data_IF_287229716754
#
_entry.id   IF_287229716754
#
_cell.length_a   1.000
_cell.length_b   1.000
_cell.length_c   1.000
_cell.angle_alpha   90.00
_cell.angle_beta   90.00
_cell.angle_gamma   90.00
#
_symmetry.space_group_name_H-M   'P 1'
#
loop_
_entity.id
_entity.type
_entity.pdbx_description
1 polymer ?
#
# COMPACT_ATOMS: atom_id res chain seq x y z
N UNK A 1 -15.35 -5.26 5.82
CA UNK A 1 -15.57 -6.10 5.64
C UNK A 1 -15.09 -7.38 6.10
N UNK A 2 -15.24 -8.63 5.66
CA UNK A 2 -14.20 -9.89 6.60
C UNK A 2 -13.02 -10.03 6.42
N UNK A 3 -12.37 -10.68 7.27
CA UNK A 3 -10.57 -10.19 7.06
C UNK A 3 -10.30 -9.21 6.54
N UNK A 4 -10.22 -8.10 6.83
CA UNK A 4 -9.90 -6.88 6.31
C UNK A 4 -8.91 -6.54 7.14
N UNK A 5 -8.98 -6.74 7.96
CA UNK A 5 -8.22 -6.59 9.51
C UNK A 5 -8.53 -5.63 10.02
N UNK A 6 -9.86 -5.28 10.33
CA UNK A 6 -10.58 -4.03 11.50
C UNK A 6 -9.81 -4.06 13.26
N UNK A 7 -10.11 -5.54 13.51
CA UNK A 7 -9.32 -5.46 14.41
C UNK A 7 -8.16 -5.12 14.70
N UNK A 8 -7.09 -5.35 13.68
CA UNK A 8 -5.73 -5.08 13.93
C UNK A 8 -5.43 -3.70 13.72
N UNK A 9 -6.22 -2.93 12.93
CA UNK A 9 -6.42 -1.50 12.12
C UNK A 9 -6.63 -0.40 13.52
N UNK A 10 -7.55 -0.92 14.30
CA UNK A 10 -8.03 -0.20 15.81
C UNK A 10 -6.77 -0.32 16.64
N UNK A 11 -6.49 -1.33 16.47
CA UNK A 11 -5.03 -1.48 17.90
C UNK A 11 -3.91 -0.47 17.04
N UNK A 12 -3.62 -0.27 16.01
CA UNK A 12 -2.71 0.69 15.19
C UNK A 12 -3.27 1.77 15.06
N UNK A 13 -4.61 2.30 15.46
CA UNK A 13 -4.54 3.64 14.85
C UNK A 13 -4.91 4.17 16.78
N UNK A 14 -5.16 3.36 17.75
CA UNK A 14 -5.35 3.33 19.34
C UNK A 14 -3.62 3.41 19.71
N UNK A 15 -2.99 3.01 19.36
CA UNK A 15 -0.83 3.00 19.68
C UNK A 15 -1.13 4.42 19.21
N UNK A 16 -1.13 4.58 17.56
CA UNK A 16 -0.61 6.04 16.69
C UNK A 16 -1.20 7.28 17.33
N UNK A 17 -1.90 7.35 17.85
CA UNK A 17 -2.86 8.02 18.33
C UNK A 17 -2.96 8.48 20.31
N UNK A 18 -2.59 7.12 21.13
CA UNK A 18 -2.22 7.20 22.37
C UNK A 18 -0.71 7.87 22.27
N UNK A 19 0.33 7.63 21.48
CA UNK A 19 1.54 7.70 21.50
C UNK A 19 1.73 9.43 20.92
N UNK A 20 0.39 10.36 20.65
CA UNK A 20 0.27 11.66 20.01
C UNK A 20 -0.37 11.89 21.36
N UNK A 21 -0.18 11.78 22.50
CA UNK A 21 -1.21 11.98 24.04
C UNK A 21 -2.27 12.10 23.53
N UNK A 22 -3.41 11.34 22.85
CA UNK A 22 -4.54 11.18 23.00
C UNK A 22 -4.88 10.03 24.20
N UNK A 23 -5.96 10.63 24.87
CA UNK A 23 -6.43 9.03 26.01
C UNK A 23 -7.33 8.65 24.61
N UNK A 24 -7.09 7.24 24.25
CA UNK A 24 -7.77 6.33 23.34
C UNK A 24 -8.20 5.17 24.46
N UNK A 25 -9.71 5.00 23.64
CA UNK A 25 -10.40 3.98 24.05
C UNK A 25 -11.22 2.88 23.21
N UNK A 26 -10.38 1.78 23.01
CA UNK A 26 -11.49 1.11 22.05
C UNK A 26 -12.48 -0.09 22.69
N UNK A 27 -13.66 -0.33 22.09
CA UNK A 27 -14.74 -0.84 22.31
C UNK A 27 -14.65 -1.90 21.55
N UNK A 28 -14.54 -3.30 21.50
CA UNK A 28 -15.56 -4.71 20.83
C UNK A 28 -16.94 -4.80 20.77
N UNK A 29 -17.11 -4.47 19.62
CA UNK A 29 -18.58 -4.54 19.23
C UNK A 29 -18.56 -5.75 17.88
N UNK A 30 -17.80 -6.56 17.53
CA UNK A 30 -17.65 -7.89 17.00
C UNK A 30 -18.16 -8.97 17.66
N UNK A 31 -19.38 -9.08 17.89
CA UNK A 31 -20.06 -10.10 18.47
C UNK A 31 -20.21 -11.52 17.62
N UNK A 32 -20.20 -11.57 16.40
CA UNK A 32 -20.36 -12.79 15.39
C UNK A 32 -18.64 -13.60 15.47
N UNK A 33 -17.80 -12.82 15.11
CA UNK A 33 -16.74 -13.73 14.85
C UNK A 33 -15.83 -14.12 16.09
N UNK A 34 -15.61 -15.63 16.10
CA UNK A 34 -15.22 -16.24 17.07
C UNK A 34 -13.82 -15.65 17.97
N UNK A 35 -13.22 -15.62 19.44
CA UNK A 35 -11.94 -14.99 19.42
C UNK A 35 -12.10 -13.36 19.35
N UNK A 36 -12.75 -12.59 18.20
CA UNK A 36 -13.00 -11.20 18.12
C UNK A 36 -12.82 -10.37 19.29
N UNK A 37 -13.31 -10.69 20.68
CA UNK A 37 -12.68 -10.22 21.72
C UNK A 37 -12.06 -9.89 22.40
N UNK A 38 -11.46 -11.23 22.23
CA UNK A 38 -9.93 -11.97 22.83
C UNK A 38 -9.07 -10.92 22.50
N UNK A 39 -8.74 -11.48 21.01
CA UNK A 39 -7.95 -10.62 20.08
C UNK A 39 -7.99 -9.19 20.20
N UNK A 40 -8.69 -8.71 20.18
CA UNK A 40 -8.85 -7.05 20.24
C UNK A 40 -8.28 -6.33 22.22
N UNK A 41 -8.87 -7.39 22.76
CA UNK A 41 -8.67 -7.46 24.34
C UNK A 41 -6.98 -7.88 24.57
N UNK A 42 -6.38 -8.70 24.06
CA UNK A 42 -5.16 -8.94 24.07
C UNK A 42 -4.25 -8.55 23.09
N UNK A 43 -4.38 -7.67 22.13
CA UNK A 43 -4.01 -6.43 21.08
C UNK A 43 -3.63 -5.42 22.34
N UNK A 44 -4.85 -4.37 22.95
CA UNK A 44 -5.10 -3.87 23.87
C UNK A 44 -3.63 -3.80 24.75
N UNK A 45 -4.33 -4.56 25.51
CA UNK A 45 -3.44 -5.15 26.88
C UNK A 45 -2.09 -5.23 26.33
N UNK A 46 -1.35 -5.88 24.98
CA UNK A 46 0.43 -5.62 24.94
C UNK A 46 0.28 -4.59 24.69
N UNK A 47 -0.50 -4.07 24.20
CA UNK A 47 -0.12 -1.99 23.52
C UNK A 47 -0.49 -1.31 24.66
N UNK A 48 -0.67 -1.52 26.26
CA UNK A 48 -1.36 -0.73 27.28
C UNK A 48 -2.57 0.46 26.75
N UNK A 49 -2.59 -0.18 25.77
CA UNK A 49 -4.19 0.33 25.36
C UNK A 49 -5.48 0.24 25.92
N UNK A 50 -6.56 1.51 26.52
CA UNK A 50 -8.00 1.52 27.09
C UNK A 50 -9.00 -0.04 26.03
N UNK A 51 -9.15 -0.69 26.90
CA UNK A 51 -10.39 -1.51 25.91
C UNK A 51 -11.03 -2.02 26.80
N UNK A 52 -12.69 -1.89 25.94
CA UNK A 52 -13.82 -2.74 26.51
C UNK A 52 -14.26 -3.50 25.91
N UNK A 53 -14.46 -4.61 26.22
CA UNK A 53 -15.50 -5.57 25.99
C UNK A 53 -15.84 -6.68 26.68
N UNK A 54 -17.17 -6.85 26.35
CA UNK A 54 -18.10 -7.68 27.17
C UNK A 54 -17.59 -9.46 26.53
N UNK A 55 -16.86 -10.13 27.47
CA UNK A 55 -17.01 -11.69 26.73
C UNK A 55 -18.06 -12.42 26.77
N UNK A 56 -19.26 -12.01 27.50
CA UNK A 56 -20.51 -12.65 27.66
C UNK A 56 -21.49 -12.27 26.77
N UNK A 57 -21.51 -10.99 26.36
CA UNK A 57 -22.71 -10.67 26.23
C UNK A 57 -22.62 -10.55 24.28
N UNK A 58 -24.02 -11.05 24.00
CA UNK A 58 -23.44 -11.45 22.49
C UNK A 58 -24.86 -10.16 21.41
N UNK A 59 -24.99 -9.21 21.79
CA UNK A 59 -25.24 -8.17 21.35
C UNK A 59 -24.78 -6.64 21.57
N UNK A 60 -24.31 -6.44 20.18
CA UNK A 60 -23.89 -5.26 20.37
C UNK A 60 -24.21 -3.78 20.74
N UNK A 61 -25.41 -4.10 20.45
CA UNK A 61 -26.07 -2.80 21.15
C UNK A 61 -26.61 -2.65 22.79
N UNK A 62 -25.96 -3.62 23.26
CA UNK A 62 -26.38 -4.09 25.04
C UNK A 62 -25.22 -3.50 25.22
N UNK A 63 -24.08 -4.33 24.50
CA UNK A 63 -22.44 -4.33 24.70
C UNK A 63 -22.37 -2.51 24.94
N UNK A 64 -22.46 -1.57 23.69
CA UNK A 64 -21.96 -0.03 23.39
C UNK A 64 -23.21 0.42 25.25
N UNK A 65 -24.15 0.48 25.02
CA UNK A 65 -24.72 0.87 25.88
C UNK A 65 -24.30 0.23 28.05
N UNK A 66 -23.56 -0.59 27.79
CA UNK A 66 -23.25 -0.80 28.90
C UNK A 66 -21.30 -0.05 29.21
N UNK A 67 -21.04 0.46 28.34
CA UNK A 67 -19.44 1.23 28.03
C UNK A 67 -19.54 2.76 28.00
N UNK A 68 -20.58 2.96 27.05
CA UNK A 68 -20.79 4.51 26.57
C UNK A 68 -20.72 5.25 28.02
N UNK A 69 -21.07 5.07 28.94
CA UNK A 69 -20.92 5.90 30.28
C UNK A 69 -19.52 6.31 30.55
N UNK A 70 -18.88 5.39 30.48
CA UNK A 70 -17.78 5.21 30.99
C UNK A 70 -16.58 5.80 30.06
N UNK A 71 -17.08 6.01 28.83
CA UNK A 71 -16.12 6.14 27.32
C UNK A 71 -15.99 8.15 27.89
N UNK A 72 -16.53 8.77 29.03
CA UNK A 72 -16.73 10.31 28.89
C UNK A 72 -15.25 10.55 29.05
N UNK A 73 -14.03 9.93 29.77
CA UNK A 73 -12.99 10.61 29.90
C UNK A 73 -12.05 10.32 28.75
N UNK A 74 -12.74 9.62 27.12
CA UNK A 74 -11.38 9.70 26.41
C UNK A 74 -11.61 10.56 25.24
N UNK A 75 -11.18 11.04 24.76
CA UNK A 75 -11.22 11.65 23.28
C UNK A 75 -10.93 11.45 22.20
N UNK A 76 -10.54 10.19 22.15
CA UNK A 76 -10.97 8.96 20.98
C UNK A 76 -11.02 7.59 21.37
N UNK A 77 -12.53 7.42 20.82
CA UNK A 77 -12.68 6.33 20.88
C UNK A 77 -12.78 5.54 19.66
N UNK A 78 -12.31 4.35 19.97
CA UNK A 78 -11.86 3.37 18.35
C UNK A 78 -13.28 2.05 18.73
N UNK A 79 -14.07 1.84 17.70
CA UNK A 79 -15.10 1.06 17.87
C UNK A 79 -15.24 -0.64 16.99
N UNK A 80 -14.66 -1.52 16.71
CA UNK A 80 -14.45 -2.64 15.92
C UNK A 80 -15.71 -3.53 16.27
N UNK A 81 -16.22 -3.33 14.90
CA UNK A 81 -17.71 -3.86 14.15
C UNK A 81 -16.99 -5.21 13.40
N UNK A 82 -18.17 -6.04 13.51
CA UNK A 82 -17.98 -7.39 12.99
C UNK A 82 -17.90 -7.36 11.57
N UNK A 83 -17.01 -8.27 11.09
CA UNK A 83 -16.57 -7.99 10.00
C UNK A 83 -18.03 -9.01 8.64
N UNK A 84 -17.93 -8.51 7.88
CA UNK A 84 -19.25 -9.07 7.21
C UNK A 84 -19.03 -9.18 5.31
N UNK A 85 -19.11 -10.64 4.70
CA UNK A 85 -19.18 -10.79 3.23
C UNK A 85 -20.54 -10.96 2.70
N UNK A 86 -20.72 -10.75 1.58
CA UNK A 86 -21.91 -10.49 1.31
C UNK A 86 -23.21 -9.93 2.16
N UNK A 87 -23.19 -8.67 2.18
CA UNK A 87 -24.77 -8.57 2.88
C UNK A 87 -26.28 -8.86 3.27
N UNK A 88 -25.84 -9.95 4.27
CA UNK A 88 -27.34 -10.75 4.82
C UNK A 88 -28.08 -9.14 4.67
N UNK A 89 -29.33 -9.16 4.53
CA UNK A 89 -30.50 -8.65 4.86
C UNK A 89 -30.63 -8.07 6.92
N UNK A 90 -30.31 -9.09 7.18
CA UNK A 90 -30.29 -8.93 8.97
C UNK A 90 -28.99 -8.21 9.38
N UNK A 91 -27.59 -8.71 8.73
CA UNK A 91 -26.60 -8.16 8.86
C UNK A 91 -26.74 -6.64 8.55
N UNK A 92 -27.24 -5.87 7.67
CA UNK A 92 -27.61 -4.44 7.04
C UNK A 92 -28.02 -3.76 8.01
N UNK A 93 -29.03 -3.97 8.97
CA UNK A 93 -30.61 -3.59 9.67
C UNK A 93 -29.26 -3.77 10.78
N UNK A 94 -28.62 -4.63 11.20
CA UNK A 94 -28.01 -4.80 12.55
C UNK A 94 -27.19 -3.20 12.54
N UNK A 95 -26.44 -3.10 11.50
CA UNK A 95 -25.27 -2.03 11.28
C UNK A 95 -25.94 -0.28 11.29
N UNK A 96 -26.93 -0.75 10.51
CA UNK A 96 -27.53 0.58 10.45
C UNK A 96 -28.32 1.17 11.85
N UNK A 97 -28.73 0.17 12.60
CA UNK A 97 -29.10 0.60 14.20
C UNK A 97 -27.96 0.90 14.87
N UNK A 98 -26.91 0.44 14.90
CA UNK A 98 -25.84 0.41 15.23
C UNK A 98 -25.56 1.90 15.08
N UNK A 99 -25.26 2.17 14.09
CA UNK A 99 -24.97 3.49 13.30
C UNK A 99 -25.79 5.02 13.66
N UNK A 100 -27.00 4.83 13.96
CA UNK A 100 -27.85 5.60 14.75
C UNK A 100 -27.69 5.35 16.48
N UNK A 101 -27.79 4.47 16.66
CA UNK A 101 -27.02 4.52 17.99
C UNK A 101 -25.79 5.04 18.52
N UNK A 102 -24.71 4.58 18.25
CA UNK A 102 -23.47 5.16 18.44
C UNK A 102 -23.36 7.17 17.70
N UNK A 103 -24.29 7.11 16.57
CA UNK A 103 -23.88 8.51 16.16
C UNK A 103 -22.51 8.60 15.64
N UNK A 104 -21.56 7.88 15.28
CA UNK A 104 -20.07 8.16 15.24
C UNK A 104 -19.98 9.47 14.37
N UNK A 105 -19.00 10.00 14.44
CA UNK A 105 -18.10 11.19 13.99
C UNK A 105 -17.55 11.03 12.34
N UNK A 106 -16.84 9.26 12.70
CA UNK A 106 -16.21 8.77 11.73
C UNK A 106 -16.49 7.66 11.12
N UNK A 107 -16.98 7.03 9.86
CA UNK A 107 -17.03 5.77 9.61
C UNK A 107 -16.61 5.50 8.77
N UNK A 108 -14.91 4.54 9.15
CA UNK A 108 -13.89 4.38 8.56
C UNK A 108 -14.46 2.51 7.32
N UNK A 109 -14.21 2.68 6.78
CA UNK A 109 -13.86 1.24 5.47
C UNK A 109 -12.90 1.09 5.33
N UNK A 110 -12.33 -0.36 6.37
CA UNK A 110 -10.79 -1.25 5.93
C UNK A 110 -11.33 -2.11 4.90
N UNK A 111 -10.40 -1.77 4.07
CA UNK A 111 -10.19 -2.53 3.00
C UNK A 111 -8.55 -3.09 2.72
N UNK A 112 -8.47 -4.60 2.57
CA UNK A 112 -7.09 -4.99 2.01
C UNK A 112 -6.40 -4.72 0.58
N UNK A 113 -5.65 -4.40 0.17
CA UNK A 113 -4.88 -3.69 -1.23
C UNK A 113 -5.21 -4.97 -2.27
N UNK A 114 -5.28 -5.66 -1.73
CA UNK A 114 -5.25 -7.41 -2.88
C UNK A 114 -6.94 -7.72 -3.24
N UNK A 115 -7.95 -6.77 -2.51
CA UNK A 115 -9.14 -6.75 -3.35
C UNK A 115 -9.49 -7.18 -4.55
N UNK A 116 -8.88 -6.74 -5.56
CA UNK A 116 -8.87 -6.36 -6.71
C UNK A 116 -10.53 -6.31 -7.23
N UNK A 117 -11.30 -6.68 -8.20
CA UNK A 117 -12.61 -6.12 -8.61
C UNK A 117 -13.63 -6.24 -7.81
N UNK A 118 -13.93 -6.94 -6.49
CA UNK A 118 -14.59 -7.26 -5.53
C UNK A 118 -14.58 -5.99 -4.89
N UNK A 119 -13.61 -5.06 -5.10
CA UNK A 119 -13.62 -3.45 -4.46
C UNK A 119 -14.75 -2.83 -4.31
N UNK A 120 -15.18 -2.58 -5.88
CA UNK A 120 -16.29 -2.03 -6.23
C UNK A 120 -17.56 -2.09 -5.73
N UNK A 121 -18.32 -3.27 -5.86
CA UNK A 121 -19.72 -3.97 -5.67
C UNK A 121 -19.48 -3.70 -3.54
N UNK A 122 -18.58 -4.44 -3.23
CA UNK A 122 -18.17 -4.05 -1.78
C UNK A 122 -18.82 -2.36 -1.29
N UNK A 123 -17.34 -1.25 -1.54
CA UNK A 123 -17.65 -0.21 -1.55
C UNK A 123 -19.05 0.24 -1.63
N UNK A 124 -19.54 0.16 -3.03
CA UNK A 124 -20.71 0.40 -3.11
C UNK A 124 -22.15 0.15 -2.06
N UNK A 125 -21.97 -1.44 -1.80
CA UNK A 125 -22.84 -2.19 -0.80
C UNK A 125 -22.91 -1.43 0.90
N UNK A 126 -21.62 -0.93 1.16
CA UNK A 126 -20.92 -0.07 2.48
C UNK A 126 -22.15 1.33 2.09
N UNK A 127 -22.12 1.88 1.30
CA UNK A 127 -22.32 3.55 0.98
C UNK A 127 -24.05 3.42 1.29
N UNK A 128 -24.14 2.34 0.85
CA UNK A 128 -25.35 2.30 1.14
C UNK A 128 -26.13 1.91 2.10
N UNK A 129 -25.18 1.42 3.00
CA UNK A 129 -25.91 0.71 4.49
C UNK A 129 -25.31 2.01 5.14
N UNK A 130 -24.30 2.64 4.87
CA UNK A 130 -23.30 4.03 6.33
C UNK A 130 -22.76 4.69 5.40
N UNK A 131 -23.75 5.77 5.64
CA UNK A 131 -22.11 7.31 5.22
C UNK A 131 -20.48 6.77 5.79
N UNK A 132 -20.14 6.39 4.35
CA UNK A 132 -18.81 5.86 5.18
C UNK A 132 -17.47 7.28 4.75
N UNK A 133 -17.22 7.77 5.83
CA UNK A 133 -16.27 9.24 5.65
C UNK A 133 -14.89 8.94 5.09
N UNK A 134 -14.46 7.77 5.69
CA UNK A 134 -13.05 7.66 5.07
C UNK A 134 -12.33 6.58 4.70
N UNK A 135 -11.26 5.73 4.33
CA UNK A 135 -10.82 4.64 4.10
C UNK A 135 -9.73 4.22 4.22
N UNK A 136 -9.34 2.99 4.83
CA UNK A 136 -7.99 2.31 5.28
C UNK A 136 -7.48 1.38 4.27
N UNK A 137 -6.47 1.20 3.79
CA UNK A 137 -5.44 0.38 3.03
C UNK A 137 -5.20 -0.43 3.79
N UNK A 138 -5.33 -1.53 4.04
CA UNK A 138 -4.54 -2.77 4.57
C UNK A 138 -3.58 -3.64 3.73
N UNK A 139 -2.41 -4.41 4.01
CA UNK A 139 -1.93 -5.60 3.71
C UNK A 139 -0.96 -4.63 2.52
N UNK A 140 -0.83 -2.97 2.71
CA UNK A 140 -0.05 -2.39 1.43
C UNK A 140 1.78 -3.12 1.09
N UNK A 141 1.97 -4.01 2.48
CA UNK A 141 3.65 -4.88 1.92
C UNK A 141 3.15 -5.51 0.92
N UNK A 142 2.00 -6.36 0.72
CA UNK A 142 2.26 -7.45 -0.49
C UNK A 142 2.32 -6.86 -1.69
N UNK A 143 2.46 -7.61 -2.78
CA UNK A 143 3.01 -7.24 -3.81
C UNK A 143 1.65 -6.52 -4.94
N UNK A 144 0.49 -6.12 -4.11
CA UNK A 144 -0.84 -5.87 -4.47
C UNK A 144 -0.79 -4.67 -4.55
N UNK A 145 -1.32 -4.19 -6.00
CA UNK A 145 -0.79 -2.80 -6.76
C UNK A 145 -2.09 -1.66 -5.93
N UNK A 146 -2.65 -2.44 -5.06
CA UNK A 146 -3.18 -1.20 -4.37
C UNK A 146 -4.82 -0.44 -5.03
N UNK A 147 -4.52 -0.62 -6.65
CA UNK A 147 -5.73 -0.37 -7.44
C UNK A 147 -7.23 -0.58 -6.88
N UNK A 148 -7.34 -1.63 -5.95
CA UNK A 148 -9.01 -1.50 -5.48
C UNK A 148 -8.77 -0.70 -4.33
N UNK A 149 -8.40 -0.49 -4.36
CA UNK A 149 -8.63 1.11 -2.98
C UNK A 149 -8.88 2.16 -3.60
N UNK A 150 -8.37 2.56 -5.01
CA UNK A 150 -8.72 3.80 -5.79
C UNK A 150 -10.15 3.37 -5.88
N UNK A 151 -10.71 2.05 -6.49
CA UNK A 151 -11.64 1.90 -7.19
C UNK A 151 -12.99 1.89 -5.92
N UNK A 152 -12.52 1.74 -4.67
CA UNK A 152 -13.78 1.99 -3.31
C UNK A 152 -13.51 3.36 -3.12
N UNK A 153 -12.22 4.05 -3.27
CA UNK A 153 -12.50 5.37 -3.06
C UNK A 153 -13.69 6.40 -3.91
N UNK A 154 -13.36 6.24 -4.71
CA UNK A 154 -14.33 6.36 -6.37
C UNK A 154 -15.56 6.35 -6.23
N UNK A 155 -15.86 4.68 -5.59
CA UNK A 155 -17.29 4.60 -5.42
C UNK A 155 -18.07 5.47 -4.03
N UNK A 156 -17.17 5.02 -2.76
CA UNK A 156 -17.58 5.40 -1.76
C UNK A 156 -17.64 7.09 -1.33
N UNK A 157 -17.20 7.85 -2.34
CA UNK A 157 -16.41 9.08 -2.33
C UNK A 157 -15.83 9.92 -0.68
N UNK A 158 -15.28 9.05 -0.49
CA UNK A 158 -14.60 9.10 0.97
C UNK A 158 -12.93 9.10 0.78
N UNK A 159 -12.27 9.67 0.96
CA UNK A 159 -10.74 9.93 1.15
C UNK A 159 -10.37 8.79 2.22
N UNK A 160 -9.06 8.40 1.77
CA UNK A 160 -7.58 7.56 2.19
C UNK A 160 -7.57 7.98 3.15
N UNK A 161 -7.64 7.73 4.51
CA UNK A 161 -6.98 8.53 6.03
C UNK A 161 -5.28 7.67 5.93
N UNK A 162 -5.69 6.59 6.42
CA UNK A 162 -3.74 5.33 6.91
C UNK A 162 -3.82 4.41 6.27
N UNK A 163 -2.58 4.22 5.82
CA UNK A 163 -2.50 3.16 4.95
C UNK A 163 -1.55 2.01 6.03
N UNK A 164 -1.97 0.70 6.30
CA UNK A 164 -1.53 -0.88 7.29
C UNK A 164 -0.59 -1.50 6.25
N UNK A 165 0.59 -1.03 6.92
CA UNK A 165 1.94 -1.60 5.94
C UNK A 165 2.57 -2.57 6.55
N UNK A 166 1.95 -3.52 7.48
CA UNK A 166 2.65 -4.70 7.92
C UNK A 166 1.78 -5.57 9.20
N UNK A 167 2.44 -6.08 9.62
CA UNK A 167 1.58 -6.82 10.89
C UNK A 167 1.91 -5.73 12.21
N UNK A 168 3.12 -5.26 12.60
CA UNK A 168 2.97 -4.57 13.91
C UNK A 168 2.01 -3.43 13.95
N UNK A 169 2.07 -3.16 15.65
CA UNK A 169 1.05 -2.20 16.21
C UNK A 169 1.74 -0.99 15.04
N UNK A 170 3.03 -0.77 15.02
CA UNK A 170 3.48 0.81 14.32
C UNK A 170 3.36 0.98 12.91
N UNK A 171 2.94 -0.56 12.30
CA UNK A 171 2.87 -0.48 11.01
C UNK A 171 2.18 -0.04 10.40
N UNK A 172 1.37 1.32 10.41
CA UNK A 172 0.78 2.34 10.08
C UNK A 172 0.79 3.63 9.61
N UNK A 173 0.32 4.07 8.26
CA UNK A 173 1.03 5.27 7.89
C UNK A 173 -0.22 6.44 7.53
N UNK A 174 0.15 7.94 7.63
CA UNK A 174 -0.84 8.23 7.13
C UNK A 174 -0.75 8.43 5.40
N UNK A 175 -1.93 8.34 5.27
CA UNK A 175 -2.09 8.67 3.42
C UNK A 175 -1.38 9.59 3.09
N UNK A 176 -0.70 9.77 2.18
CA UNK A 176 0.33 10.42 1.01
C UNK A 176 -0.04 10.53 -0.37
N UNK A 177 -0.72 11.08 -1.19
CA UNK A 177 -0.79 10.34 -2.54
C UNK A 177 0.35 10.25 -3.24
N UNK A 178 1.40 11.21 -3.22
CA UNK A 178 2.77 11.39 -3.79
C UNK A 178 2.88 9.93 -3.99
N UNK A 179 3.48 9.74 -2.53
CA UNK A 179 4.22 8.40 -2.27
C UNK A 179 3.13 7.17 -2.51
N UNK A 180 1.71 7.10 -2.50
CA UNK A 180 0.92 6.36 -2.91
C UNK A 180 1.03 5.94 -4.22
N UNK A 181 1.10 7.05 -5.44
CA UNK A 181 1.01 7.12 -6.63
C UNK A 181 2.41 6.22 -6.99
N UNK A 182 3.37 6.88 -6.52
CA UNK A 182 4.82 6.12 -7.10
C UNK A 182 4.69 5.00 -6.62
N UNK A 183 3.86 4.10 -5.39
CA UNK A 183 3.92 2.92 -5.32
C UNK A 183 3.10 1.99 -6.49
N UNK A 184 2.30 2.69 -6.81
CA UNK A 184 1.01 1.62 -7.72
C UNK A 184 1.79 1.97 -8.95
N UNK A 185 2.47 2.97 -9.42
CA UNK A 185 3.44 2.80 -10.75
C UNK A 185 4.36 1.97 -10.74
N UNK A 186 4.65 1.57 -9.68
CA UNK A 186 6.17 0.55 -9.41
C UNK A 186 7.50 1.52 -9.11
N UNK A 187 7.16 2.97 -8.77
CA UNK A 187 8.55 4.13 -8.26
C UNK A 187 9.03 4.04 -7.24
N UNK A 188 8.63 3.31 -6.45
CA UNK A 188 9.44 3.08 -5.24
C UNK A 188 10.50 2.63 -5.76
N UNK A 189 10.74 1.17 -6.31
CA UNK A 189 11.67 0.91 -7.09
C UNK A 189 12.68 2.04 -7.66
N UNK A 190 12.18 2.85 -8.43
CA UNK A 190 12.58 3.85 -9.16
C UNK A 190 13.31 4.57 -7.82
N UNK A 191 13.21 4.86 -7.07
CA UNK A 191 13.47 5.86 -5.67
C UNK A 191 14.65 4.98 -5.23
N UNK A 192 14.99 3.68 -5.42
CA UNK A 192 15.72 2.72 -4.63
C UNK A 192 16.77 2.83 -5.49
N UNK A 193 16.38 2.16 -6.82
CA UNK A 193 17.51 2.69 -8.31
C UNK A 193 18.35 4.35 -8.25
N UNK A 194 17.27 5.19 -8.07
CA UNK A 194 18.21 6.09 -8.38
C UNK A 194 19.15 6.04 -7.17
N UNK A 195 18.72 5.78 -5.90
CA UNK A 195 19.60 5.81 -4.90
C UNK A 195 20.61 5.22 -5.16
N UNK A 196 20.78 3.85 -5.52
CA UNK A 196 21.99 3.16 -6.07
C UNK A 196 22.72 3.48 -7.47
N UNK A 197 21.93 4.09 -8.43
CA UNK A 197 22.75 5.17 -9.33
C UNK A 197 23.40 6.21 -8.98
N UNK A 198 23.17 6.98 -8.10
CA UNK A 198 23.58 7.81 -7.24
C UNK A 198 24.56 7.67 -6.69
N UNK A 199 24.44 6.07 -5.75
CA UNK A 199 25.83 6.05 -5.01
C UNK A 199 27.16 5.51 -5.98
N UNK A 200 27.20 5.05 -7.88
CA UNK A 200 27.89 5.12 -8.26
C UNK A 200 28.19 5.87 -9.60
N UNK A 201 27.42 7.06 -9.31
CA UNK A 201 27.58 8.15 -10.51
C UNK A 201 28.47 9.48 -9.81
N UNK A 202 29.58 10.04 -10.69
CA UNK A 202 30.19 10.89 -10.47
C UNK A 202 29.29 12.13 -9.85
N UNK A 203 29.45 13.31 -9.18
CA UNK A 203 28.80 14.55 -8.91
C UNK A 203 27.78 15.14 -10.21
N UNK A 204 28.91 15.27 -10.77
CA UNK A 204 28.31 16.34 -12.38
C UNK A 204 26.94 15.26 -13.31
N UNK A 205 27.66 14.34 -12.96
CA UNK A 205 26.01 13.13 -13.57
C UNK A 205 25.27 13.25 -13.08
N UNK A 206 25.19 13.25 -11.64
CA UNK A 206 24.17 13.38 -10.54
C UNK A 206 23.13 14.49 -10.37
N UNK A 207 23.86 15.65 -11.19
CA UNK A 207 23.16 16.73 -11.19
C UNK A 207 22.01 17.08 -12.48
N UNK A 208 22.72 16.29 -13.61
CA UNK A 208 22.24 16.37 -14.67
C UNK A 208 20.49 14.98 -15.00
N UNK A 209 20.73 14.23 -14.03
CA UNK A 209 20.16 13.30 -13.56
C UNK A 209 18.99 13.96 -12.89
N UNK A 210 18.97 14.51 -11.55
CA UNK A 210 18.81 15.39 -10.80
C UNK A 210 18.01 16.34 -11.30
N UNK A 211 18.19 17.23 -12.12
CA UNK A 211 17.31 17.97 -13.19
C UNK A 211 16.68 17.82 -14.14
N UNK A 212 16.67 16.39 -14.55
CA UNK A 212 15.85 15.44 -15.76
C UNK A 212 14.90 14.94 -14.43
N UNK A 213 14.99 14.80 -13.76
CA UNK A 213 13.97 14.15 -13.01
C UNK A 213 12.79 15.06 -11.74
N UNK A 214 13.13 16.37 -11.96
CA UNK A 214 12.57 17.67 -11.52
C UNK A 214 11.87 17.79 -12.87
N UNK A 215 12.45 17.41 -14.02
CA UNK A 215 11.62 18.12 -15.43
C UNK A 215 10.85 17.24 -15.59
N UNK A 216 10.67 15.92 -15.21
CA UNK A 216 10.10 14.58 -15.80
C UNK A 216 10.03 14.09 -16.64
N UNK A 217 11.26 13.65 -17.51
CA UNK A 217 11.51 13.75 -18.68
C UNK A 217 12.70 12.49 -18.59
N UNK A 218 12.36 11.61 -17.92
CA UNK A 218 13.37 10.56 -18.22
C UNK A 218 12.58 9.21 -19.29
N UNK A 219 13.52 9.00 -20.31
CA UNK A 219 12.87 8.66 -21.48
C UNK A 219 13.52 7.43 -21.18
N UNK A 220 12.88 5.85 -22.15
CA UNK A 220 13.24 4.71 -21.53
C UNK A 220 14.43 4.72 -22.46
N UNK A 221 14.82 5.72 -23.59
CA UNK A 221 16.41 5.71 -23.68
C UNK A 221 17.68 6.08 -22.79
N UNK A 222 16.99 7.23 -21.81
CA UNK A 222 18.44 7.13 -21.13
C UNK A 222 18.24 5.94 -19.93
N UNK A 223 17.19 5.33 -19.97
CA UNK A 223 17.94 4.06 -18.87
C UNK A 223 18.85 3.42 -19.35
N UNK A 224 18.41 2.76 -21.06
CA UNK A 224 19.32 1.65 -21.77
C UNK A 224 20.60 2.25 -21.74
N UNK A 225 20.96 3.68 -21.83
CA UNK A 225 22.32 4.04 -22.04
C UNK A 225 23.09 4.12 -20.97
N UNK A 226 22.49 4.22 -19.98
CA UNK A 226 23.21 4.19 -18.46
C UNK A 226 23.43 2.74 -18.20
N UNK A 227 22.41 1.50 -18.59
CA UNK A 227 22.82 0.25 -18.56
C UNK A 227 23.97 -0.19 -19.68
N UNK A 228 24.10 0.63 -20.59
CA UNK A 228 25.23 0.57 -21.74
C UNK A 228 26.64 0.77 -21.01
N UNK A 229 26.30 2.14 -20.24
CA UNK A 229 27.50 2.70 -19.96
C UNK A 229 27.65 2.06 -18.63
N UNK A 230 27.12 1.25 -18.10
CA UNK A 230 27.61 -0.14 -17.18
C UNK A 230 28.05 -0.56 -17.42
N UNK A 231 28.21 -1.31 -18.42
CA UNK A 231 28.85 -2.82 -19.20
C UNK A 231 29.88 -2.41 -20.09
N UNK A 232 29.76 -1.06 -20.78
CA UNK A 232 30.90 -0.91 -21.50
C UNK A 232 32.44 -0.53 -21.16
N UNK A 233 32.17 0.12 -19.84
CA UNK A 233 33.68 0.63 -19.11
C UNK A 233 33.13 -0.66 -18.11
N UNK A 234 34.59 -1.66 -17.37
CA UNK A 234 34.86 -2.21 -16.61
C UNK A 234 34.73 -1.60 -15.28
N UNK A 235 33.58 -1.22 -14.62
CA UNK A 235 32.91 -0.64 -13.52
C UNK A 235 33.32 -2.05 -11.95
N UNK A 236 33.12 -3.26 -12.95
CA UNK A 236 33.70 -4.39 -11.74
C UNK A 236 35.04 -4.53 -11.75
N UNK A 237 36.37 -4.35 -12.67
CA UNK A 237 37.39 -3.88 -12.70
C UNK A 237 38.01 -2.82 -11.75
N UNK A 238 37.64 -1.70 -11.85
CA UNK A 238 37.58 -0.66 -10.85
C UNK A 238 36.63 -0.49 -9.51
N UNK A 239 36.37 -1.33 -9.33
CA UNK A 239 35.61 -2.27 -7.77
C UNK A 239 36.41 -3.01 -7.38
N UNK A 240 37.12 -3.86 -8.18
CA UNK A 240 38.19 -4.89 -7.87
C UNK A 240 39.81 -4.53 -7.81
N UNK A 241 39.90 -2.90 -8.20
CA UNK A 241 41.57 -2.56 -7.77
C UNK A 241 40.83 -1.87 -6.64
N UNK A 242 39.70 -0.87 -5.61
CA UNK A 242 39.46 -0.57 -4.45
C UNK A 242 39.08 -1.63 -3.12
N UNK A 243 39.05 -3.06 -3.54
CA UNK A 243 38.74 -3.93 -2.34
C UNK A 243 40.76 -4.32 -2.13
N UNK A 244 41.11 -4.22 -1.53
CA UNK A 244 42.39 -4.49 -0.64
C UNK A 244 42.12 -6.29 -0.45
N UNK A 245 42.84 -7.27 -1.22
CA UNK A 245 43.10 -8.95 -1.24
C UNK A 245 42.41 -9.55 -2.43
N UNK A 246 41.62 -9.32 -3.31
CA UNK A 246 40.09 -9.51 -4.06
C UNK A 246 41.30 -10.21 -5.50
N UNK A 247 42.14 -9.61 -5.48
CA UNK A 247 43.06 -9.76 -6.83
C UNK A 247 42.62 -11.25 -7.64
N UNK A 248 42.75 -12.42 -6.81
CA UNK A 248 42.73 -13.84 -7.29
C UNK A 248 41.49 -14.34 -7.27
N UNK A 249 39.92 -13.73 -6.89
CA UNK A 249 38.88 -14.73 -6.88
C UNK A 249 38.11 -14.67 -8.32
N UNK A 250 38.14 -15.26 -8.98
CA UNK A 250 37.64 -15.88 -10.75
C UNK A 250 36.17 -16.03 -10.26
N UNK A 251 35.72 -14.74 -10.95
CA UNK A 251 34.40 -13.94 -11.06
C UNK A 251 33.66 -15.24 -11.86
N UNK A 252 32.00 -15.90 -11.61
CA UNK A 252 31.44 -16.85 -12.46
C UNK A 252 30.97 -16.15 -13.89
N UNK A 253 31.82 -16.83 -14.94
CA UNK A 253 31.71 -16.13 -16.20
C UNK A 253 30.16 -16.14 -16.22
N UNK A 254 29.11 -17.16 -15.93
CA UNK A 254 27.83 -17.32 -16.69
C UNK A 254 26.85 -16.73 -16.31
N UNK A 255 27.41 -15.57 -15.12
CA UNK A 255 26.33 -14.36 -14.55
C UNK A 255 26.57 -13.12 -15.30
N UNK A 256 27.53 -12.97 -16.29
CA UNK A 256 28.00 -12.14 -16.92
C UNK A 256 27.05 -12.25 -18.26
N UNK A 257 27.45 -13.26 -18.99
CA UNK A 257 26.68 -13.27 -20.34
C UNK A 257 25.22 -13.24 -20.29
N UNK A 258 24.73 -14.22 -19.30
CA UNK A 258 22.73 -13.66 -18.78
C UNK A 258 22.73 -12.47 -19.14
N UNK A 259 23.70 -11.55 -18.40
CA UNK A 259 23.21 -10.21 -18.64
C UNK A 259 23.17 -9.34 -20.17
N UNK A 260 23.81 -9.47 -20.27
CA UNK A 260 24.58 -8.94 -21.60
C UNK A 260 23.12 -9.55 -22.92
N UNK A 261 22.76 -11.05 -22.90
CA UNK A 261 21.44 -11.44 -23.51
C UNK A 261 20.48 -10.09 -22.97
N UNK A 262 19.70 -9.82 -21.93
CA UNK A 262 18.72 -9.64 -21.48
C UNK A 262 18.66 -8.01 -21.98
N UNK A 263 19.97 -7.34 -21.96
CA UNK A 263 20.42 -5.77 -22.22
C UNK A 263 20.55 -5.89 -23.33
N UNK A 264 20.19 -6.82 -24.72
CA UNK A 264 19.89 -7.20 -26.25
C UNK A 264 18.58 -7.24 -26.34
N UNK A 265 18.06 -7.76 -25.68
CA UNK A 265 16.20 -8.15 -25.59
C UNK A 265 15.97 -6.45 -25.59
N UNK A 266 16.54 -5.99 -24.16
CA UNK A 266 16.01 -4.75 -23.97
C UNK A 266 15.93 -3.72 -24.97
N UNK A 267 16.97 -3.72 -25.87
CA UNK A 267 17.69 -3.31 -26.61
C UNK A 267 16.90 -2.98 -28.27
N UNK A 268 16.66 -4.32 -28.39
CA UNK A 268 15.60 -4.61 -29.64
C UNK A 268 13.93 -4.02 -28.98
N UNK A 269 13.43 -4.45 -28.13
CA UNK A 269 12.09 -3.80 -27.64
C UNK A 269 12.64 -2.06 -27.91
N UNK A 270 13.37 -1.42 -27.15
CA UNK A 270 13.17 -0.10 -27.20
C UNK A 270 13.49 0.47 -29.02
N UNK A 271 13.81 0.01 -29.40
CA UNK A 271 14.12 0.28 -31.06
C UNK A 271 13.58 -0.27 -31.83
N UNK A 272 12.45 -0.90 -31.66
CA UNK A 272 11.37 -1.38 -32.25
C UNK A 272 9.86 0.06 -31.59
N UNK A 273 9.99 0.75 -30.97
CA UNK A 273 9.27 1.94 -30.28
C UNK A 273 9.48 3.40 -31.27
N UNK A 274 8.74 4.25 -31.37
CA UNK A 274 8.68 5.34 -31.90
C UNK A 274 9.31 6.19 -30.67
N UNK A 275 9.53 7.73 -30.81
CA UNK A 275 9.99 9.15 -30.04
C UNK A 275 8.92 9.25 -29.73
N UNK A 276 8.10 8.89 -29.77
CA UNK A 276 6.46 9.37 -28.75
C UNK A 276 6.57 8.16 -27.57
N UNK A 277 6.10 6.82 -28.27
CA UNK A 277 6.52 5.69 -27.30
C UNK A 277 7.01 5.90 -26.03
N UNK A 278 8.84 6.44 -26.78
CA UNK A 278 9.76 6.21 -25.99
C UNK A 278 10.09 7.41 -24.61
N UNK A 279 9.31 8.60 -25.19
CA UNK A 279 8.90 9.71 -24.12
C UNK A 279 7.74 9.52 -23.41
N UNK A 280 6.99 8.83 -23.60
CA UNK A 280 5.68 8.92 -23.06
C UNK A 280 5.00 7.28 -22.86
N UNK A 281 5.45 6.10 -22.09
CA UNK A 281 5.34 4.75 -22.04
C UNK A 281 3.91 4.14 -21.41
N UNK A 282 3.13 5.37 -21.31
CA UNK A 282 2.21 5.08 -20.81
C UNK A 282 1.12 4.77 -21.99
N UNK A 283 1.45 5.57 -23.35
CA UNK A 283 0.84 5.03 -24.38
C UNK A 283 0.89 4.08 -24.76
N UNK A 284 1.42 2.67 -24.43
CA UNK A 284 1.94 1.36 -24.57
C UNK A 284 0.92 0.64 -23.55
N UNK A 285 0.48 0.89 -22.74
CA UNK A 285 -0.62 0.23 -21.97
C UNK A 285 -1.74 0.96 -22.25
N UNK A 286 -2.37 1.78 -23.24
CA UNK A 286 -3.72 1.94 -23.47
C UNK A 286 -4.13 1.73 -25.25
N UNK A 287 -3.02 1.07 -25.69
CA UNK A 287 -2.93 0.64 -27.43
C UNK A 287 -2.24 -0.97 -27.46
N UNK A 288 -2.90 -2.46 -27.11
CA UNK A 288 -2.56 -3.26 -27.60
C UNK A 288 -1.62 -3.35 -28.88
N UNK A 289 -2.27 -2.81 -29.75
CA UNK A 289 -1.55 -2.79 -31.05
C UNK A 289 -0.13 -2.53 -31.36
N UNK A 290 0.18 -1.33 -30.57
CA UNK A 290 1.42 -0.64 -30.40
C UNK A 290 2.53 -1.86 -29.28
N UNK A 291 1.99 -2.48 -28.46
CA UNK A 291 2.83 -3.48 -27.66
C UNK A 291 2.89 -5.02 -28.68
N UNK A 292 1.86 -5.23 -29.39
CA UNK A 292 1.93 -5.93 -30.66
C UNK A 292 2.86 -6.13 -31.52
N UNK A 293 2.72 -4.97 -31.70
CA UNK A 293 3.73 -4.50 -33.13
C UNK A 293 5.66 -4.12 -32.73
N UNK A 294 5.28 -3.84 -31.39
CA UNK A 294 6.54 -4.07 -30.41
C UNK A 294 7.36 -5.68 -30.34
N UNK A 295 6.49 -6.13 -29.85
CA UNK A 295 6.88 -7.40 -29.58
C UNK A 295 6.81 -8.12 -31.03
N UNK A 296 6.29 -8.19 -31.95
CA UNK A 296 7.00 -8.41 -33.76
C UNK A 296 8.66 -8.10 -34.16
N UNK A 297 8.73 -6.77 -33.37
CA UNK A 297 10.21 -6.19 -34.05
C UNK A 297 10.16 -5.40 -35.09
N UNK A 298 8.55 -5.01 -35.59
CA UNK A 298 8.43 -4.20 -37.06
C UNK A 298 8.29 -2.62 -36.37
N UNK A 299 9.26 -1.63 -37.12
CA UNK A 299 8.94 -0.36 -37.27
C UNK A 299 7.23 0.18 -37.74
#
# INVERSE_FOLDING_TARGET
>A
MYGAGKTTTIAKLGNYYAKRGNKVALVGLDVHRPAAKEQLKQLAEKHKLNVFVDMEENDAIKTWKKFEPKLKGYNLILIDTAGRHNLDKELVKEIKSLGKEIEPTETILVMPADIGQAAKTQAQEFKDALNITGVIITRMDSTAKGGGALTACAETEAGIYFLATGEKVNDIEEFNPESFLSRLLGMGDLSQLIEKIKSITNEDEQEKIQKRLEEGKLSLTDVVEQVKSMNQLGGFDKIKSMIPGMSNAKIPTEALGAQEEKIKKWEHIINSMTQEEKDNPELLKKETSRMTRISKGNN
#
